data_IF_516425377786
#
_entry.id   IF_516425377786
#
_cell.length_a   1.000
_cell.length_b   1.000
_cell.length_c   1.000
_cell.angle_alpha   90.00
_cell.angle_beta   90.00
_cell.angle_gamma   90.00
#
_symmetry.space_group_name_H-M   'P 1'
#
loop_
_entity.id
_entity.type
_entity.pdbx_description
1 polymer ?
#
# COMPACT_ATOMS: atom_id res chain seq x y z
N UNK A 1 -22.92 -2.56 -20.00
CA UNK A 1 -22.17 -1.96 -19.99
C UNK A 1 -20.97 -2.34 -21.29
N UNK A 2 -21.55 -2.22 -22.93
CA UNK A 2 -21.09 -3.29 -23.73
C UNK A 2 -20.86 -2.39 -25.21
N UNK A 3 -20.30 -1.48 -24.25
CA UNK A 3 -20.06 0.08 -26.09
C UNK A 3 -18.47 0.13 -25.79
N UNK A 4 -18.24 -0.48 -24.89
CA UNK A 4 -16.35 -0.38 -24.88
C UNK A 4 -15.95 -1.49 -26.44
N UNK A 5 -15.79 -1.32 -27.69
CA UNK A 5 -14.77 -1.92 -28.43
C UNK A 5 -13.60 -2.66 -27.91
N UNK A 6 -13.72 -3.94 -28.06
CA UNK A 6 -12.15 -4.61 -27.56
C UNK A 6 -10.79 -4.25 -28.22
N UNK A 7 -10.92 -3.64 -29.53
CA UNK A 7 -9.95 -2.92 -29.98
C UNK A 7 -9.61 -1.66 -29.84
N UNK A 8 -10.16 -1.18 -28.71
CA UNK A 8 -10.12 0.47 -28.03
C UNK A 8 -8.13 0.35 -27.72
N UNK A 9 -7.25 1.45 -28.51
CA UNK A 9 -6.18 1.18 -27.72
C UNK A 9 -5.92 2.78 -27.19
N UNK A 10 -5.33 2.50 -25.54
CA UNK A 10 -5.70 3.63 -25.01
C UNK A 10 -4.36 3.77 -24.24
N UNK A 11 -3.80 5.51 -24.55
CA UNK A 11 -2.44 5.84 -23.88
C UNK A 11 -2.70 6.85 -23.00
N UNK A 12 -2.34 7.01 -21.95
CA UNK A 12 -2.12 7.98 -21.27
C UNK A 12 -0.41 8.73 -21.38
N UNK A 13 -1.07 9.75 -21.91
CA UNK A 13 0.35 11.15 -21.83
C UNK A 13 0.51 11.60 -20.26
N UNK A 14 2.17 11.10 -19.96
CA UNK A 14 2.78 11.73 -18.61
C UNK A 14 3.94 12.63 -18.98
N UNK A 15 3.43 13.73 -18.40
CA UNK A 15 4.84 14.49 -18.12
C UNK A 15 5.00 15.11 -16.29
N UNK A 16 6.25 15.31 -16.57
CA UNK A 16 7.05 15.84 -15.40
C UNK A 16 8.09 16.59 -15.39
N UNK A 17 8.62 17.98 -15.82
CA UNK A 17 9.31 18.94 -16.12
C UNK A 17 9.19 18.79 -17.84
N UNK A 18 10.55 18.38 -18.09
CA UNK A 18 10.60 18.09 -19.97
C UNK A 18 11.09 16.89 -20.29
N UNK A 19 10.32 15.92 -18.75
CA UNK A 19 10.06 14.44 -19.74
C UNK A 19 8.84 13.70 -19.72
N UNK A 20 8.69 13.85 -20.85
CA UNK A 20 6.78 13.34 -21.63
C UNK A 20 7.22 12.03 -21.64
N UNK A 21 6.41 11.02 -21.87
CA UNK A 21 6.19 10.00 -21.77
C UNK A 21 4.87 9.49 -22.30
N UNK A 22 4.54 8.57 -23.50
CA UNK A 22 3.77 8.20 -23.66
C UNK A 22 3.38 6.59 -23.23
N UNK A 23 2.40 6.15 -22.33
CA UNK A 23 2.16 5.04 -21.78
C UNK A 23 1.01 4.49 -22.57
N UNK A 24 0.94 2.94 -22.91
CA UNK A 24 -0.01 2.35 -23.32
C UNK A 24 -1.14 1.47 -21.99
N UNK A 25 -2.12 2.10 -22.16
CA UNK A 25 -2.78 1.36 -20.52
C UNK A 25 -3.11 -0.03 -21.40
N UNK A 26 -3.26 -0.22 -22.54
CA UNK A 26 -3.81 -1.58 -23.19
C UNK A 26 -2.50 -2.69 -22.36
N UNK A 27 -1.05 -2.45 -22.14
CA UNK A 27 -0.25 -2.96 -22.08
C UNK A 27 0.14 -3.13 -20.69
N UNK A 28 0.17 -1.81 -20.22
CA UNK A 28 -0.34 -2.50 -18.61
C UNK A 28 -1.36 -3.04 -18.23
N UNK A 29 -2.50 -3.05 -18.57
CA UNK A 29 -3.52 -4.30 -18.31
C UNK A 29 -2.99 -5.23 -18.52
N UNK A 30 -2.32 -5.67 -19.72
CA UNK A 30 -1.84 -7.21 -20.00
C UNK A 30 -0.81 -7.63 -19.37
N UNK A 31 0.22 -6.81 -18.61
CA UNK A 31 0.81 -7.10 -17.85
C UNK A 31 0.48 -7.09 -16.38
N UNK A 32 -0.08 -6.31 -16.08
CA UNK A 32 -0.74 -6.68 -14.87
C UNK A 32 -1.47 -7.80 -13.95
N UNK A 33 -2.34 -7.65 -15.15
CA UNK A 33 -3.66 -8.97 -14.70
C UNK A 33 -5.03 -8.16 -14.42
N UNK A 34 -6.30 -9.10 -14.55
CA UNK A 34 -7.49 -8.15 -14.13
C UNK A 34 -7.39 -7.67 -12.77
N UNK A 35 -6.90 -8.89 -11.76
CA UNK A 35 -7.16 -8.94 -10.04
C UNK A 35 -6.21 -7.46 -9.59
N UNK A 36 -5.17 -7.76 -10.21
CA UNK A 36 -4.20 -6.70 -9.62
C UNK A 36 -4.47 -5.42 -10.24
N UNK A 37 -4.74 -5.09 -11.50
CA UNK A 37 -5.48 -3.89 -11.84
C UNK A 37 -6.90 -3.40 -11.20
N UNK A 38 -8.05 -4.03 -10.86
CA UNK A 38 -8.51 -3.53 -10.11
C UNK A 38 -8.57 -3.16 -8.92
N UNK A 39 -6.93 -3.73 -7.96
CA UNK A 39 -6.75 -3.71 -6.62
C UNK A 39 -6.40 -2.51 -6.84
N UNK A 40 -5.25 -1.68 -7.84
CA UNK A 40 -4.74 -0.62 -7.45
C UNK A 40 -5.28 0.62 -7.31
N UNK A 41 -6.95 1.57 -7.39
CA UNK A 41 -7.22 2.21 -7.04
C UNK A 41 -7.18 1.81 -5.11
N UNK A 42 -7.63 0.61 -4.81
CA UNK A 42 -7.95 0.57 -3.13
C UNK A 42 -6.25 0.75 -2.63
N UNK A 43 -5.41 -0.05 -3.49
CA UNK A 43 -4.08 0.21 -2.57
C UNK A 43 -3.67 1.26 -3.03
N UNK A 44 -3.92 2.17 -3.64
CA UNK A 44 -3.63 4.33 -4.05
C UNK A 44 -3.98 4.80 -2.64
N UNK A 45 -5.49 4.37 -1.87
CA UNK A 45 -6.41 5.10 -1.17
C UNK A 45 -5.51 4.35 0.41
N UNK A 46 -4.73 2.75 0.52
CA UNK A 46 -4.68 2.20 1.75
C UNK A 46 -3.21 3.00 1.59
N UNK A 47 -2.43 2.93 0.80
CA UNK A 47 -1.15 3.67 0.71
C UNK A 47 -0.76 4.87 1.18
N UNK A 48 -1.77 5.43 1.04
CA UNK A 48 -1.51 7.35 0.75
C UNK A 48 -1.86 7.99 -0.35
N UNK A 49 -3.38 8.26 -0.50
CA UNK A 49 -3.64 9.30 -1.99
C UNK A 49 -3.61 10.71 -1.53
N UNK A 50 -4.25 11.81 -2.25
CA UNK A 50 -5.08 13.09 -1.86
C UNK A 50 -5.19 13.78 -0.62
N UNK A 51 -6.10 12.50 -0.52
CA UNK A 51 -7.07 12.60 0.64
C UNK A 51 -6.43 11.39 2.32
N UNK A 52 -5.72 10.69 1.63
CA UNK A 52 -5.31 9.86 2.96
C UNK A 52 -4.04 9.29 3.55
N UNK A 53 -2.80 10.00 4.69
CA UNK A 53 -1.95 9.80 4.64
C UNK A 53 -1.14 9.08 4.47
N UNK A 54 0.43 8.79 3.87
CA UNK A 54 0.53 7.93 3.46
C UNK A 54 1.35 7.35 4.91
N UNK A 55 2.05 6.38 4.94
CA UNK A 55 1.96 5.23 6.19
C UNK A 55 3.79 5.83 6.22
N UNK A 56 3.65 6.24 8.06
CA UNK A 56 5.31 6.60 8.06
C UNK A 56 6.38 5.92 7.82
N UNK A 57 7.39 6.47 6.87
CA UNK A 57 8.45 6.27 6.58
C UNK A 57 8.35 4.85 5.25
N UNK A 58 7.16 4.67 5.02
CA UNK A 58 6.83 3.11 3.96
C UNK A 58 6.39 3.82 2.59
N UNK A 59 7.26 3.68 1.45
CA UNK A 59 6.74 4.27 0.44
C UNK A 59 5.93 3.10 -0.65
N UNK A 60 5.35 3.37 -1.94
CA UNK A 60 4.82 2.14 -2.09
C UNK A 60 5.20 1.00 -2.57
N UNK A 61 6.53 1.50 -2.90
CA UNK A 61 6.73 0.24 -3.83
C UNK A 61 6.90 -1.01 -3.24
N UNK A 62 7.23 -1.01 -1.82
CA UNK A 62 7.24 -2.74 -0.94
C UNK A 62 5.73 -3.01 -0.64
N UNK A 63 4.89 -2.04 -0.44
CA UNK A 63 3.92 -2.39 -0.24
C UNK A 63 2.82 -3.18 -2.17
N UNK A 64 3.59 -2.73 -2.93
CA UNK A 64 3.37 -3.17 -4.20
C UNK A 64 4.00 -4.05 -4.65
N UNK A 65 5.28 -4.50 -4.11
CA UNK A 65 5.57 -5.99 -4.35
C UNK A 65 5.63 -7.07 -3.50
N UNK A 66 5.14 -6.64 -2.10
CA UNK A 66 4.25 -7.80 -1.26
C UNK A 66 2.41 -7.95 -2.01
N UNK A 67 1.43 -6.90 -2.31
CA UNK A 67 0.57 -6.91 -3.29
C UNK A 67 0.49 -7.81 -4.36
N UNK A 68 1.70 -7.57 -5.20
CA UNK A 68 1.63 -8.41 -6.54
C UNK A 68 1.87 -10.00 -6.11
N UNK A 69 2.81 -10.42 -5.47
CA UNK A 69 2.63 -11.61 -4.63
C UNK A 69 1.71 -12.32 -3.92
N UNK A 70 0.53 -11.62 -3.37
CA UNK A 70 -0.05 -12.76 -2.56
C UNK A 70 -1.77 -12.13 -3.40
N UNK A 71 -2.63 -13.41 -3.55
CA UNK A 71 -4.19 -13.51 -4.37
C UNK A 71 -4.93 -13.04 -3.25
N UNK A 72 -4.49 -13.23 -2.06
CA UNK A 72 -5.53 -13.01 -0.74
C UNK A 72 -5.21 -11.49 -0.35
N UNK A 73 -3.79 -10.38 -0.23
CA UNK A 73 -3.98 -9.60 -0.62
C UNK A 73 -4.76 -8.40 -1.29
N UNK A 74 -4.52 -8.88 -2.45
CA UNK A 74 -4.82 -8.48 -3.82
C UNK A 74 -6.50 -8.57 -3.86
N UNK A 75 -7.44 -9.54 -3.18
CA UNK A 75 -8.48 -9.35 -3.12
C UNK A 75 -9.29 -8.58 -1.32
N UNK A 76 -8.29 -8.90 -0.59
CA UNK A 76 -9.12 -8.12 0.37
C UNK A 76 -8.96 -6.42 0.45
N UNK A 77 -7.50 -6.28 -0.66
CA UNK A 77 -8.01 -4.84 -0.99
C UNK A 77 -8.86 -4.57 -1.83
N UNK A 78 -9.41 -5.36 -2.72
CA UNK A 78 -10.92 -4.69 -3.62
C UNK A 78 -12.04 -4.64 -3.10
N UNK A 79 -12.11 -5.50 -1.40
CA UNK A 79 -13.61 -5.33 -0.70
C UNK A 79 -13.75 -4.27 0.31
N UNK A 80 -12.78 -3.46 0.33
CA UNK A 80 -12.78 -2.66 1.25
C UNK A 80 -13.92 -1.07 1.16
N UNK A 81 -14.86 -1.48 -0.07
CA UNK A 81 -16.16 -0.42 -0.43
C UNK A 81 -16.96 -1.25 0.01
N UNK A 82 -17.36 -2.41 0.54
CA UNK A 82 -18.37 -3.27 0.77
C UNK A 82 -19.26 -2.17 2.37
N UNK A 83 -20.20 -1.49 2.43
CA UNK A 83 -20.50 -1.36 3.91
C UNK A 83 -20.65 -2.48 5.01
N UNK A 84 -20.54 -3.83 4.78
CA UNK A 84 -20.50 -4.80 5.45
C UNK A 84 -18.84 -4.83 5.95
N UNK A 85 -18.82 -4.23 7.16
CA UNK A 85 -17.46 -4.82 7.76
C UNK A 85 -16.77 -6.01 7.75
N UNK A 86 -16.86 -6.21 6.81
CA UNK A 86 -15.99 -7.72 6.76
C UNK A 86 -14.55 -7.95 7.77
N UNK A 87 -14.76 -8.37 9.07
CA UNK A 87 -13.88 -8.44 9.64
C UNK A 87 -12.50 -9.47 9.57
N UNK A 88 -12.87 -10.09 8.52
CA UNK A 88 -11.72 -11.08 7.67
C UNK A 88 -11.14 -10.20 7.15
N UNK A 89 -11.52 -9.14 6.19
CA UNK A 89 -10.87 -7.96 5.25
C UNK A 89 -10.08 -7.29 5.77
N UNK A 90 -10.83 -6.89 7.06
CA UNK A 90 -9.87 -6.07 7.96
C UNK A 90 -8.68 -6.59 8.54
N UNK A 91 -8.93 -7.52 9.25
CA UNK A 91 -7.70 -8.59 9.90
C UNK A 91 -7.05 -8.77 8.52
N UNK A 92 -7.47 -9.29 7.77
CA UNK A 92 -6.27 -9.36 6.31
C UNK A 92 -5.10 -8.22 6.05
N UNK A 93 -5.97 -7.10 5.96
CA UNK A 93 -5.22 -6.09 5.69
C UNK A 93 -4.31 -6.07 6.66
N UNK A 94 -5.29 -6.11 7.82
CA UNK A 94 -3.77 -5.68 9.03
C UNK A 94 -2.45 -6.30 9.24
N UNK A 95 -2.78 -8.24 8.60
CA UNK A 95 -1.47 -8.59 8.58
C UNK A 95 -0.28 -8.06 7.14
N UNK A 96 -1.24 -7.12 6.57
CA UNK A 96 -0.86 -6.90 4.88
C UNK A 96 0.43 -5.48 5.30
N UNK A 97 -0.35 -4.54 6.17
CA UNK A 97 0.33 -3.76 6.85
C UNK A 97 1.86 -3.91 7.93
N UNK A 98 1.39 -4.81 8.75
CA UNK A 98 2.26 -5.41 9.70
C UNK A 98 3.56 -5.94 8.87
N UNK A 99 3.33 -6.62 7.73
CA UNK A 99 4.51 -7.19 6.48
C UNK A 99 5.45 -5.88 5.75
N UNK A 100 4.26 -4.70 5.92
CA UNK A 100 5.04 -3.70 4.99
C UNK A 100 6.10 -2.92 6.03
N UNK A 101 5.92 -3.01 7.00
CA UNK A 101 6.30 -2.78 8.47
C UNK A 101 7.26 -3.40 9.15
N UNK A 102 7.75 -4.60 8.54
CA UNK A 102 8.96 -5.54 8.27
C UNK A 102 8.85 -6.33 9.29
N UNK A 103 6.92 -6.59 10.31
CA UNK A 103 6.73 -7.70 11.12
C UNK A 103 5.64 -8.71 11.09
N UNK A 104 6.35 -9.79 9.63
CA UNK A 104 5.67 -10.57 9.46
C UNK A 104 5.20 -11.53 10.68
N UNK A 105 5.44 -11.44 11.38
CA UNK A 105 4.77 -12.49 12.75
C UNK A 105 3.78 -11.50 13.67
N UNK A 106 3.37 -10.63 13.22
CA UNK A 106 1.84 -9.81 13.67
C UNK A 106 1.34 -9.53 12.43
N UNK A 107 -0.47 -9.97 13.47
CA UNK A 107 -1.65 -9.88 12.64
C UNK A 107 -2.22 -8.39 13.16
N UNK A 108 -1.85 -8.09 14.20
CA UNK A 108 -1.89 -6.35 14.94
C UNK A 108 -0.87 -5.42 14.76
N UNK A 109 -1.86 -4.13 13.69
CA UNK A 109 -0.82 -2.89 13.65
C UNK A 109 -0.20 -2.73 15.03
N UNK A 110 -1.13 -2.25 15.77
CA UNK A 110 -0.57 -1.49 17.36
C UNK A 110 0.46 -2.69 18.07
N UNK A 111 0.33 -3.72 17.57
CA UNK A 111 1.50 -4.76 18.66
C UNK A 111 2.51 -4.13 17.15
N UNK A 112 2.23 -4.28 16.10
CA UNK A 112 3.33 -4.07 15.60
C UNK A 112 4.54 -2.46 15.33
N UNK A 113 3.72 -1.88 15.76
CA UNK A 113 4.02 -0.43 16.16
C UNK A 113 4.86 -0.69 17.61
N UNK A 114 3.97 -0.87 18.91
CA UNK A 114 4.63 -1.38 19.85
C UNK A 114 6.02 -1.59 20.04
N UNK A 115 5.95 -2.85 18.73
CA UNK A 115 7.53 -3.32 18.90
C UNK A 115 8.64 -2.98 18.15
N UNK A 116 8.46 -1.80 17.13
CA UNK A 116 8.94 -1.18 16.26
C UNK A 116 9.58 0.37 17.30
N UNK A 117 8.52 0.45 18.37
CA UNK A 117 8.87 1.61 18.79
C UNK A 117 9.79 0.84 19.83
N UNK A 118 9.17 -0.01 20.81
CA UNK A 118 10.57 -0.57 21.66
C UNK A 118 11.89 -1.02 21.11
N UNK A 119 12.12 -1.58 20.17
CA UNK A 119 13.20 -1.78 19.32
C UNK A 119 13.90 -0.21 19.26
N UNK A 120 13.19 0.50 18.28
CA UNK A 120 13.85 2.19 18.64
C UNK A 120 14.12 2.71 19.63
N UNK A 121 13.40 2.81 20.57
CA UNK A 121 13.90 3.57 21.46
C UNK A 121 14.23 2.65 22.85
N UNK A 122 14.81 1.70 22.83
CA UNK A 122 15.19 1.25 23.90
C UNK A 122 16.47 1.84 24.86
N UNK A 123 15.56 2.19 26.08
CA UNK A 123 16.46 3.15 26.92
C UNK A 123 17.65 1.75 27.34
N UNK A 124 18.87 2.58 26.75
CA UNK A 124 20.39 2.15 27.81
C UNK A 124 20.27 2.87 28.86
N UNK A 125 20.60 2.18 30.00
CA UNK A 125 20.72 2.76 31.68
C UNK A 125 21.08 4.24 31.10
N UNK A 126 22.41 4.88 30.21
CA UNK A 126 22.81 6.05 29.90
C UNK A 126 21.70 6.82 28.88
N UNK A 127 20.74 6.49 28.48
CA UNK A 127 19.97 7.12 27.31
C UNK A 127 19.30 8.01 27.89
N UNK A 128 19.70 9.59 27.08
CA UNK A 128 18.69 10.56 27.98
C UNK A 128 17.49 10.38 26.53
N UNK A 129 16.18 9.93 26.73
CA UNK A 129 15.06 10.02 25.85
C UNK A 129 14.50 10.65 25.07
N UNK A 130 14.48 12.22 25.42
CA UNK A 130 14.04 13.48 24.83
C UNK A 130 15.32 13.40 23.94
N UNK A 131 16.72 12.99 23.25
CA UNK A 131 17.38 13.00 22.30
C UNK A 131 16.86 12.20 21.36
N UNK A 132 16.20 11.36 21.45
CA UNK A 132 15.87 10.22 20.39
C UNK A 132 15.05 10.79 19.76
N UNK A 133 13.87 11.35 20.45
CA UNK A 133 12.16 11.55 19.65
C UNK A 133 12.91 13.78 19.02
N UNK A 134 13.55 13.87 19.05
CA UNK A 134 14.13 15.35 18.43
C UNK A 134 13.90 15.32 16.93
N UNK A 135 13.88 14.17 16.24
CA UNK A 135 14.09 14.46 14.86
C UNK A 135 12.92 13.88 13.54
N UNK A 136 11.86 14.73 14.38
CA UNK A 136 10.83 14.32 13.61
C UNK A 136 9.62 15.55 13.01
N UNK A 137 10.13 16.60 12.63
CA UNK A 137 9.40 17.52 11.34
C UNK A 137 9.26 16.73 10.23
#
# INVERSE_FOLDING_TARGET
MDHLNASLKLWIQWEVGYHERLIRINDLYQGLGISLTKTLPRFHAITGCDYTPAFFRKGKLRAFKLLKKSVEYQLACQEIITDDEDEHTFATLEKFICLMYGVPNSSNVNDAYLYLFSKTYQLKKSDNFEKKCRSFD
#
